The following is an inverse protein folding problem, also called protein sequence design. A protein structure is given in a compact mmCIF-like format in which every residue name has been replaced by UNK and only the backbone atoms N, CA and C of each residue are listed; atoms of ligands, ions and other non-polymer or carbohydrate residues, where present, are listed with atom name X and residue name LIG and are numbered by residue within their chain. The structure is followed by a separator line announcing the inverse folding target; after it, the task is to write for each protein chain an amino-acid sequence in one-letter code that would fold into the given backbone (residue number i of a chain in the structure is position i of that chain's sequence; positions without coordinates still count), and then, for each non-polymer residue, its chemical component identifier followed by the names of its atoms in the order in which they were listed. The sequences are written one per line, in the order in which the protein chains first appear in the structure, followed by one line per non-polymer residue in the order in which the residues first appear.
data_IF_589174922144
#
_entry.id   IF_589174922144
#
_cell.length_a   1.000
_cell.length_b   1.000
_cell.length_c   1.000
_cell.angle_alpha   90.00
_cell.angle_beta   90.00
_cell.angle_gamma   90.00
#
_symmetry.space_group_name_H-M   'P 1'
#
loop_
_entity.id
_entity.type
_entity.pdbx_description
1 polymer ?
#
# COMPACT_ATOMS: atom_id res chain seq x y z
N UNK A 1 -7.78 -19.32 -35.42
CA UNK A 1 -8.12 -20.64 -33.90
C UNK A 1 -8.22 -19.53 -32.89
N UNK A 2 -9.84 -19.54 -32.30
CA UNK A 2 -9.49 -18.85 -30.93
C UNK A 2 -8.86 -19.43 -29.80
N UNK A 3 -7.68 -19.03 -29.49
CA UNK A 3 -7.11 -19.15 -28.38
C UNK A 3 -7.78 -18.95 -27.00
N UNK A 4 -8.49 -20.12 -26.77
CA UNK A 4 -9.01 -20.34 -25.18
C UNK A 4 -7.75 -19.08 -24.49
N UNK A 5 -8.26 -18.50 -23.61
CA UNK A 5 -6.92 -17.51 -22.87
C UNK A 5 -7.40 -18.17 -21.16
N UNK A 6 -7.10 -18.90 -20.93
CA UNK A 6 -6.92 -19.86 -19.78
C UNK A 6 -6.63 -18.40 -18.36
N UNK A 7 -7.99 -17.80 -17.87
CA UNK A 7 -8.17 -16.98 -17.47
C UNK A 7 -7.55 -18.00 -15.87
N UNK A 8 -6.81 -17.81 -15.43
CA UNK A 8 -6.56 -18.43 -13.94
C UNK A 8 -7.81 -18.00 -13.43
N UNK A 9 -8.40 -19.42 -13.08
CA UNK A 9 -9.31 -19.19 -11.91
C UNK A 9 -8.57 -19.00 -10.74
N UNK A 10 -8.44 -18.05 -9.91
CA UNK A 10 -8.22 -17.76 -8.71
C UNK A 10 -9.18 -18.26 -8.13
N UNK A 11 -9.22 -19.53 -7.72
CA UNK A 11 -9.64 -20.37 -6.72
C UNK A 11 -9.01 -19.73 -5.42
N UNK A 12 -9.52 -18.80 -5.08
CA UNK A 12 -9.59 -18.06 -3.23
C UNK A 12 -10.09 -19.42 -2.94
N UNK A 13 -9.30 -19.69 -1.97
CA UNK A 13 -9.97 -20.97 -1.06
C UNK A 13 -10.75 -20.38 0.09
N UNK A 14 -12.02 -20.89 -0.41
CA UNK A 14 -13.56 -20.38 0.34
C UNK A 14 -13.33 -19.78 1.31
N UNK A 15 -12.93 -18.44 1.54
CA UNK A 15 -12.59 -18.09 3.37
C UNK A 15 -13.93 -18.85 3.37
N UNK A 16 -12.68 -19.52 4.69
CA UNK A 16 -13.25 -20.15 5.53
C UNK A 16 -13.98 -18.68 6.80
N UNK A 17 -15.08 -18.69 6.64
CA UNK A 17 -16.04 -18.00 8.21
C UNK A 17 -15.77 -18.50 9.14
N UNK A 18 -14.63 -18.80 9.43
CA UNK A 18 -14.45 -19.04 11.20
C UNK A 18 -14.37 -18.01 11.54
N UNK A 19 -15.90 -17.88 11.51
CA UNK A 19 -16.74 -16.61 12.99
C UNK A 19 -15.88 -16.51 14.52
N UNK A 20 -14.80 -17.27 14.43
CA UNK A 20 -14.01 -17.40 15.53
C UNK A 20 -12.41 -16.39 15.36
N UNK A 21 -12.17 -16.32 14.12
CA UNK A 21 -10.95 -15.36 13.62
C UNK A 21 -11.54 -13.90 13.84
N UNK A 22 -10.17 -12.66 14.19
CA UNK A 22 -10.76 -11.62 13.58
C UNK A 22 -9.38 -11.08 13.15
N UNK A 23 -8.70 -10.57 12.21
CA UNK A 23 -7.49 -10.22 11.69
C UNK A 23 -7.37 -8.66 11.58
N UNK A 24 -6.85 -7.46 12.59
CA UNK A 24 -6.63 -6.39 12.10
C UNK A 24 -5.25 -6.16 11.90
N UNK A 25 -4.72 -5.16 10.91
CA UNK A 25 -3.88 -3.99 10.64
C UNK A 25 -3.33 -2.70 10.88
N UNK A 26 -2.62 -2.00 10.87
CA UNK A 26 -2.31 -0.34 10.95
C UNK A 26 -2.41 -0.75 9.53
N UNK A 27 -1.81 0.75 8.75
CA UNK A 27 -1.40 1.40 8.16
C UNK A 27 0.75 0.64 8.67
N UNK A 28 1.32 0.42 7.40
CA UNK A 28 2.77 0.40 7.84
C UNK A 28 3.00 1.78 7.73
N UNK A 29 4.12 2.50 9.06
CA UNK A 29 4.91 3.92 8.91
C UNK A 29 6.03 3.94 8.19
N UNK A 30 5.74 4.93 7.80
CA UNK A 30 7.37 5.68 7.08
C UNK A 30 8.26 6.12 8.54
N UNK A 31 9.79 5.59 7.97
CA UNK A 31 10.76 5.63 9.27
C UNK A 31 11.25 6.85 8.92
N UNK A 32 11.00 8.19 8.65
CA UNK A 32 11.75 9.14 8.04
C UNK A 32 12.22 9.41 9.36
N UNK A 33 11.49 9.59 10.24
CA UNK A 33 11.46 10.42 11.68
C UNK A 33 10.48 9.37 12.55
N UNK A 34 10.71 9.66 14.35
CA UNK A 34 10.23 9.27 15.08
C UNK A 34 8.88 9.28 14.81
N UNK A 35 8.41 8.32 15.41
CA UNK A 35 6.64 7.89 15.72
C UNK A 35 6.34 9.61 16.55
N UNK A 36 4.96 9.68 16.36
CA UNK A 36 4.74 11.10 16.53
C UNK A 36 3.03 10.24 16.74
N UNK A 37 2.03 11.18 17.49
CA UNK A 37 0.61 10.81 17.70
C UNK A 37 -0.40 10.35 17.01
N UNK A 38 -0.07 11.05 15.93
CA UNK A 38 -0.80 10.17 14.37
C UNK A 38 -0.75 9.25 14.56
N UNK A 39 0.67 8.58 14.79
CA UNK A 39 0.83 7.46 14.47
C UNK A 39 0.33 6.52 15.81
N UNK A 40 0.54 6.98 17.09
CA UNK A 40 -0.15 5.97 18.05
C UNK A 40 -1.72 6.27 18.29
N UNK A 41 -2.51 6.87 17.62
CA UNK A 41 -3.92 6.88 17.34
C UNK A 41 -4.15 6.13 16.33
N UNK A 42 -3.73 5.99 15.46
CA UNK A 42 -3.91 4.82 14.54
C UNK A 42 -3.62 3.49 15.09
N UNK A 43 -2.67 3.54 15.69
CA UNK A 43 -2.64 1.86 16.38
C UNK A 43 -3.38 1.96 17.81
N UNK A 44 -3.42 2.49 18.48
CA UNK A 44 -4.78 2.44 19.43
C UNK A 44 -5.99 1.96 19.04
N UNK A 45 -6.50 2.71 17.94
CA UNK A 45 -7.65 2.24 17.21
C UNK A 45 -7.86 0.94 16.92
N UNK A 46 -6.65 0.75 16.39
CA UNK A 46 -6.37 -0.97 16.18
C UNK A 46 -6.32 -2.01 17.23
N UNK A 47 -5.38 -1.32 18.53
CA UNK A 47 -5.29 -2.00 19.64
C UNK A 47 -6.94 -2.46 20.09
N UNK A 48 -7.61 -1.52 20.56
CA UNK A 48 -8.84 -1.78 21.18
C UNK A 48 -9.88 -2.44 20.50
N UNK A 49 -9.81 -2.44 19.05
CA UNK A 49 -10.62 -3.43 18.07
C UNK A 49 -9.98 -5.07 18.28
N UNK A 50 -8.37 -4.84 18.72
CA UNK A 50 -7.79 -6.38 19.06
C UNK A 50 -8.31 -6.87 20.05
N UNK A 51 -8.38 -6.03 21.54
CA UNK A 51 -8.59 -6.36 22.38
C UNK A 51 -10.34 -6.80 23.29
N UNK A 52 -10.83 -6.30 22.46
CA UNK A 52 -12.56 -5.99 22.25
C UNK A 52 -12.68 -7.26 21.74
N UNK A 53 -12.00 -7.91 20.52
CA UNK A 53 -12.24 -9.22 19.52
C UNK A 53 -12.08 -10.50 20.55
N UNK A 54 -10.62 -10.38 21.37
CA UNK A 54 -9.99 -11.16 22.15
C UNK A 54 -10.85 -11.48 23.20
N UNK A 55 -11.45 -10.65 24.23
CA UNK A 55 -12.48 -10.47 25.32
C UNK A 55 -14.13 -11.00 25.01
N UNK A 56 -14.35 -10.45 23.55
CA UNK A 56 -15.21 -11.67 22.84
C UNK A 56 -15.05 -13.23 22.59
N UNK A 57 -13.62 -13.67 23.19
CA UNK A 57 -13.59 -14.80 22.63
C UNK A 57 -12.65 -15.36 21.69
N UNK A 58 -12.40 -14.61 20.49
CA UNK A 58 -12.20 -14.84 19.16
C UNK A 58 -10.52 -14.88 19.36
N UNK A 59 -10.21 -15.24 18.36
CA UNK A 59 -8.80 -15.92 18.18
C UNK A 59 -8.31 -14.33 17.22
N UNK A 60 -7.44 -13.63 17.59
CA UNK A 60 -7.06 -12.12 17.21
C UNK A 60 -5.20 -12.04 16.36
N UNK A 61 -5.12 -11.88 15.23
CA UNK A 61 -4.01 -11.24 14.82
C UNK A 61 -3.96 -10.22 14.60
N UNK A 62 -3.14 -9.30 15.21
CA UNK A 62 -2.90 -8.05 15.17
C UNK A 62 -1.33 -7.46 14.63
N UNK A 63 -1.32 -6.88 13.08
CA UNK A 63 -0.06 -6.99 13.01
C UNK A 63 -0.53 -4.87 12.42
N UNK A 64 1.22 -4.90 12.97
CA UNK A 64 2.09 -3.24 12.24
C UNK A 64 3.33 -3.47 11.99
N UNK A 65 3.60 -2.49 11.80
CA UNK A 65 4.92 -2.26 11.09
C UNK A 65 5.03 -0.84 10.21
N UNK A 66 6.74 -0.77 9.89
CA UNK A 66 7.33 0.10 8.86
C UNK A 66 7.34 -0.21 7.61
N UNK A 67 7.18 1.32 6.92
CA UNK A 67 7.42 0.90 5.89
C UNK A 67 8.82 1.80 5.49
N UNK A 68 10.07 0.81 4.72
CA UNK A 68 11.38 1.65 4.50
C UNK A 68 11.77 2.06 3.48
N UNK A 69 10.83 1.70 2.57
CA UNK A 69 11.43 1.96 1.12
C UNK A 69 11.69 3.53 0.38
N UNK A 70 10.75 4.09 1.04
CA UNK A 70 11.25 5.27 0.67
C UNK A 70 12.35 6.33 0.13
N UNK A 71 12.18 7.20 -0.59
CA UNK A 71 12.90 8.33 -0.91
C UNK A 71 13.34 9.24 0.30
N UNK A 72 12.15 9.65 0.93
CA UNK A 72 12.75 10.32 2.34
C UNK A 72 13.58 9.68 3.19
N UNK A 73 13.71 8.31 3.65
CA UNK A 73 14.58 7.30 4.10
C UNK A 73 15.94 7.70 3.93
N UNK A 74 16.20 7.42 2.80
CA UNK A 74 17.46 7.73 2.13
C UNK A 74 17.82 9.58 2.31
N UNK A 75 16.69 9.95 1.86
CA UNK A 75 17.43 11.75 1.83
C UNK A 75 17.79 11.51 3.81
N UNK A 76 16.75 11.25 4.62
CA UNK A 76 17.20 11.31 5.93
C UNK A 76 18.59 10.71 6.84
N UNK A 77 18.64 9.41 6.08
CA UNK A 77 19.94 8.86 5.92
C UNK A 77 21.09 9.58 5.38
N UNK A 78 21.33 10.14 4.34
CA UNK A 78 22.66 10.92 3.78
C UNK A 78 22.49 12.04 4.58
N UNK A 79 21.54 12.78 4.94
CA UNK A 79 21.53 14.08 5.84
C UNK A 79 22.63 13.74 7.21
N UNK A 80 22.47 12.63 7.47
CA UNK A 80 23.38 12.23 9.19
C UNK A 80 24.53 11.06 8.62
N UNK A 81 24.67 11.52 7.36
CA UNK A 81 26.22 10.87 7.18
C UNK A 81 26.08 9.35 7.33
N UNK A 82 24.44 8.63 7.70
CA UNK A 82 24.43 6.65 7.56
C UNK A 82 23.91 6.83 6.51
N UNK A 83 24.03 5.17 6.58
CA UNK A 83 23.41 4.17 5.46
C UNK A 83 21.81 4.27 5.90
N UNK A 84 20.94 4.12 4.66
CA UNK A 84 19.40 4.13 5.00
C UNK A 84 19.34 2.70 5.52
N UNK A 85 19.31 1.71 5.45
CA UNK A 85 18.53 0.54 6.37
C UNK A 85 19.87 0.84 7.91
N UNK A 86 20.80 1.76 8.35
CA UNK A 86 20.80 1.90 9.57
C UNK A 86 19.98 3.09 9.94
N UNK A 87 19.45 4.04 9.20
CA UNK A 87 18.22 4.99 9.55
C UNK A 87 17.22 4.67 9.89
N UNK A 88 16.78 3.57 9.26
CA UNK A 88 15.48 2.78 9.37
C UNK A 88 15.52 1.37 10.16
N UNK A 89 16.59 0.79 10.37
CA UNK A 89 17.08 -0.24 11.81
C UNK A 89 16.57 0.79 13.17
N UNK A 90 17.58 2.20 12.87
CA UNK A 90 17.11 3.32 14.06
C UNK A 90 15.82 3.17 14.61
N UNK A 91 15.06 3.75 13.48
CA UNK A 91 13.29 4.01 13.56
C UNK A 91 12.53 3.24 13.56
N UNK A 92 12.66 2.27 12.97
CA UNK A 92 11.50 0.72 12.98
C UNK A 92 11.90 0.87 14.73
N UNK A 93 13.18 0.65 15.57
CA UNK A 93 13.29 0.12 17.12
C UNK A 93 12.88 1.11 17.63
N UNK A 94 12.57 2.25 17.52
CA UNK A 94 11.65 3.73 18.14
C UNK A 94 10.26 3.52 17.95
N UNK A 95 9.91 2.81 16.87
CA UNK A 95 8.38 2.50 17.00
C UNK A 95 7.83 1.47 17.49
N UNK A 96 8.90 0.28 17.71
CA UNK A 96 8.67 -0.76 18.19
C UNK A 96 8.61 -0.68 19.67
N UNK A 97 9.66 -0.10 20.21
CA UNK A 97 9.63 0.24 21.46
C UNK A 97 8.80 1.16 22.09
N UNK A 98 8.65 2.47 21.71
CA UNK A 98 7.18 3.24 21.67
C UNK A 98 5.79 2.81 22.18
N UNK A 99 5.75 1.76 21.02
CA UNK A 99 4.32 0.89 20.78
C UNK A 99 4.25 -0.23 22.39
N UNK A 100 5.49 -0.68 22.47
CA UNK A 100 5.54 -1.64 23.47
C UNK A 100 5.43 -1.21 24.97
N UNK A 101 6.00 0.34 25.21
CA UNK A 101 5.80 1.39 26.39
C UNK A 101 4.36 1.60 26.21
N UNK A 102 3.83 1.57 25.08
CA UNK A 102 2.17 2.01 25.65
C UNK A 102 1.26 1.09 25.67
N UNK A 103 2.49 -0.17 25.71
CA UNK A 103 1.04 -1.33 26.02
C UNK A 103 0.27 -1.62 24.58
N UNK A 104 0.65 -1.80 23.52
CA UNK A 104 0.54 -2.58 21.89
C UNK A 104 0.05 -3.83 22.40
N UNK A 105 -0.97 -4.67 21.81
CA UNK A 105 -1.10 -5.57 21.68
C UNK A 105 -0.54 -6.40 20.55
N UNK A 106 0.13 -5.79 19.71
CA UNK A 106 0.06 -6.72 18.17
C UNK A 106 1.11 -7.64 18.28
N UNK A 107 0.37 -9.12 17.77
CA UNK A 107 1.30 -9.76 17.82
C UNK A 107 2.31 -9.96 16.60
N UNK A 108 2.75 -9.16 15.88
CA UNK A 108 3.40 -8.97 14.38
C UNK A 108 4.05 -7.30 14.78
N UNK A 109 5.28 -7.22 14.55
CA UNK A 109 5.83 -5.99 13.75
C UNK A 109 6.18 -6.28 12.66
N UNK A 110 5.68 -5.96 11.16
CA UNK A 110 6.87 -6.43 10.03
C UNK A 110 7.21 -5.00 9.37
N UNK A 111 8.08 -5.51 9.23
CA UNK A 111 9.57 -4.31 8.43
C UNK A 111 9.35 -4.54 7.21
N UNK A 112 9.40 -3.50 6.48
CA UNK A 112 9.08 -4.27 4.27
C UNK A 112 11.07 -4.25 4.21
N UNK A 113 12.08 -4.08 4.45
CA UNK A 113 12.92 -4.44 4.55
C UNK A 113 13.49 -6.05 5.17
N UNK A 114 12.58 -6.67 6.08
CA UNK A 114 13.10 -7.76 6.24
C UNK A 114 13.00 -8.88 5.40
N UNK A 115 14.09 -9.82 5.03
CA UNK A 115 13.91 -11.17 4.49
C UNK A 115 12.48 -11.67 3.69
N UNK A 116 12.02 -11.90 5.39
CA UNK A 116 10.39 -13.06 5.14
C UNK A 116 9.13 -12.15 4.71
N UNK A 117 10.07 -10.25 4.15
CA UNK A 117 8.86 -9.51 3.49
C UNK A 117 9.13 -9.44 2.06
N UNK A 118 10.53 -9.28 1.67
CA UNK A 118 10.89 -9.49 0.24
C UNK A 118 10.65 -10.50 -0.46
N UNK A 119 11.25 -12.10 0.61
CA UNK A 119 11.19 -12.67 -0.35
C UNK A 119 9.47 -12.82 -0.76
N UNK A 120 8.53 -12.99 0.15
CA UNK A 120 7.16 -12.98 -0.12
C UNK A 120 6.81 -11.90 -1.45
N UNK A 121 7.44 -10.86 -0.94
CA UNK A 121 7.14 -9.68 -2.15
C UNK A 121 7.48 -10.34 -3.74
N UNK A 122 9.21 -10.59 -3.72
CA UNK A 122 9.49 -11.41 -4.83
C UNK A 122 8.62 -12.64 -5.60
N UNK A 123 8.25 -13.07 -4.96
CA UNK A 123 7.31 -14.40 -5.13
C UNK A 123 6.06 -13.99 -6.04
N UNK A 124 5.12 -13.37 -5.18
CA UNK A 124 4.30 -12.84 -5.54
C UNK A 124 4.31 -11.88 -6.71
N UNK A 125 4.95 -11.20 -7.01
CA UNK A 125 5.11 -10.15 -8.48
C UNK A 125 5.45 -11.28 -9.17
N UNK A 126 6.54 -11.96 -8.76
CA UNK A 126 6.83 -13.15 -9.89
C UNK A 126 6.07 -13.78 -10.53
N UNK A 127 4.38 -14.38 -9.66
CA UNK A 127 3.43 -15.06 -10.11
C UNK A 127 2.59 -14.14 -10.97
N UNK A 128 2.29 -12.78 -10.47
CA UNK A 128 1.67 -11.69 -11.38
C UNK A 128 2.42 -11.40 -12.49
N UNK A 129 4.05 -11.62 -12.96
CA UNK A 129 3.99 -11.51 -14.14
C UNK A 129 4.02 -12.74 -15.09
N UNK A 130 4.20 -13.73 -14.56
CA UNK A 130 3.73 -15.33 -15.12
C UNK A 130 2.63 -15.18 -15.82
N UNK A 131 1.49 -14.90 -14.64
CA UNK A 131 0.18 -14.48 -15.18
C UNK A 131 -0.06 -13.33 -16.35
N UNK A 132 1.03 -12.46 -16.57
CA UNK A 132 0.79 -11.43 -17.64
C UNK A 132 -0.23 -10.32 -16.95
N UNK A 133 -0.69 -10.33 -15.66
CA UNK A 133 -1.17 -9.03 -14.97
C UNK A 133 -0.07 -7.91 -14.62
N UNK A 134 1.17 -8.66 -14.61
CA UNK A 134 2.38 -6.98 -14.41
C UNK A 134 2.76 -7.49 -15.28
N UNK A 135 2.71 -6.07 -16.35
CA UNK A 135 3.81 -6.37 -17.87
C UNK A 135 4.86 -5.15 -17.95
N UNK A 136 5.51 -5.43 -18.74
CA UNK A 136 6.63 -4.61 -19.10
C UNK A 136 5.92 -3.56 -20.13
N UNK A 137 6.09 -1.86 -19.99
CA UNK A 137 5.29 -0.84 -20.45
C UNK A 137 6.73 0.72 -21.05
N UNK A 138 6.42 1.17 -21.91
CA UNK A 138 7.08 2.59 -21.88
C UNK A 138 5.65 3.11 -21.10
N UNK A 139 6.01 4.33 -20.24
CA UNK A 139 5.55 5.41 -19.63
C UNK A 139 6.09 6.99 -20.22
N UNK A 140 5.68 7.63 -20.76
CA UNK A 140 5.63 9.14 -21.24
C UNK A 140 4.25 10.07 -20.37
N UNK A 141 5.32 10.90 -19.92
CA UNK A 141 4.31 11.97 -19.27
C UNK A 141 4.98 13.33 -18.76
N UNK A 142 4.52 14.51 -18.08
CA UNK A 142 4.60 15.28 -17.49
C UNK A 142 5.37 14.94 -16.38
N UNK A 143 7.02 15.69 -16.22
CA UNK A 143 7.66 15.23 -14.98
C UNK A 143 7.55 16.14 -14.14
N UNK A 144 7.41 16.76 -13.17
CA UNK A 144 7.62 17.59 -12.37
C UNK A 144 9.27 17.44 -11.75
N UNK A 145 10.62 18.09 -12.04
CA UNK A 145 11.87 17.79 -11.60
C UNK A 145 11.72 18.23 -9.99
N UNK A 146 11.20 18.87 -9.59
CA UNK A 146 11.24 19.52 -8.01
C UNK A 146 10.64 18.61 -6.72
N UNK A 147 9.21 18.20 -7.97
CA UNK A 147 8.49 17.03 -6.80
C UNK A 147 8.76 15.67 -7.34
N UNK A 148 9.86 15.47 -8.18
CA UNK A 148 10.19 13.79 -8.51
C UNK A 148 8.90 13.08 -8.63
N UNK A 149 7.72 13.47 -9.28
CA UNK A 149 6.41 13.03 -9.25
C UNK A 149 5.73 13.21 -10.95
N UNK A 150 4.84 12.37 -11.53
CA UNK A 150 4.62 12.83 -12.80
C UNK A 150 2.78 13.26 -12.66
N UNK A 151 2.93 14.24 -13.54
CA UNK A 151 1.78 15.46 -13.44
C UNK A 151 0.80 14.59 -14.25
N UNK A 152 -0.06 14.60 -14.62
CA UNK A 152 -1.17 14.09 -15.55
C UNK A 152 -1.40 15.34 -16.69
N UNK A 153 -1.39 14.62 -17.70
CA UNK A 153 -1.86 15.49 -18.65
C UNK A 153 -2.65 17.20 -18.84
N UNK A 154 -4.22 17.17 -18.33
CA UNK A 154 -5.04 17.64 -17.51
C UNK A 154 -4.27 18.74 -16.71
N UNK A 155 -3.62 18.16 -15.74
CA UNK A 155 -3.13 19.50 -14.78
C UNK A 155 -2.01 20.22 -15.44
N UNK A 156 -1.02 19.30 -16.40
CA UNK A 156 -0.40 19.90 -16.82
C UNK A 156 -0.46 21.10 -17.37
N UNK A 157 -1.88 20.87 -18.33
CA UNK A 157 -2.52 21.63 -19.16
C UNK A 157 -2.78 22.94 -17.93
N UNK A 158 -3.35 23.03 -17.00
CA UNK A 158 -4.13 23.26 -16.28
C UNK A 158 -3.16 24.51 -15.62
N UNK A 159 -2.01 23.76 -15.15
CA UNK A 159 -0.65 24.57 -14.91
C UNK A 159 0.48 25.46 -15.83
N UNK A 160 -0.28 25.54 -17.18
CA UNK A 160 0.89 26.01 -18.47
C UNK A 160 1.78 25.21 -18.41
N UNK A 161 2.07 23.56 -18.45
CA UNK A 161 3.32 23.07 -17.86
C UNK A 161 4.39 23.56 -16.86
N UNK A 162 4.00 24.02 -16.19
CA UNK A 162 4.52 24.63 -14.66
C UNK A 162 4.27 24.07 -13.55
N UNK A 163 5.00 23.33 -12.57
CA UNK A 163 4.63 22.87 -11.39
C UNK A 163 4.18 23.72 -11.04
N UNK A 164 3.24 23.44 -10.46
CA UNK A 164 2.18 24.72 -8.83
C UNK A 164 2.71 24.40 -7.80
N UNK A 165 3.54 23.79 -8.08
CA UNK A 165 4.55 24.34 -5.92
C UNK A 165 5.50 25.47 -6.22
N UNK A 166 6.43 24.85 -7.42
CA UNK A 166 7.77 26.43 -7.55
C UNK A 166 7.77 26.78 -8.77
N UNK A 167 7.26 26.53 -9.65
CA UNK A 167 6.48 27.49 -11.05
C UNK A 167 7.51 27.22 -11.86
N UNK A 168 8.59 25.80 -11.75
CA UNK A 168 9.61 25.38 -12.57
C UNK A 168 8.82 24.62 -14.05
N UNK A 169 9.58 24.81 -15.36
CA UNK A 169 8.67 23.97 -16.48
C UNK A 169 8.81 22.26 -16.20
N UNK A 170 7.96 22.05 -16.47
CA UNK A 170 7.36 20.12 -16.27
C UNK A 170 8.29 19.87 -17.33
N UNK A 171 9.25 19.01 -17.49
CA UNK A 171 10.00 17.74 -18.42
C UNK A 171 9.24 16.97 -19.21
N UNK A 172 8.80 16.97 -20.18
CA UNK A 172 8.78 15.54 -20.84
C UNK A 172 9.36 14.48 -20.61
N UNK A 173 9.11 13.38 -19.93
CA UNK A 173 9.80 12.23 -19.89
C UNK A 173 9.45 11.14 -19.91
N UNK A 174 10.21 10.12 -20.89
CA UNK A 174 9.84 8.75 -20.91
C UNK A 174 10.61 7.70 -20.08
N UNK A 175 9.89 6.66 -19.56
CA UNK A 175 10.38 5.56 -19.16
C UNK A 175 9.98 4.38 -19.06
N UNK A 176 11.05 3.40 -19.49
CA UNK A 176 10.50 1.66 -19.49
C UNK A 176 9.82 1.15 -17.75
N UNK A 177 8.83 1.00 -17.74
CA UNK A 177 8.49 0.67 -16.41
C UNK A 177 7.61 -1.06 -16.31
N UNK A 178 6.82 -1.05 -15.52
CA UNK A 178 6.29 -2.61 -14.87
C UNK A 178 4.61 -1.52 -14.35
N UNK A 179 4.01 -2.38 -15.12
CA UNK A 179 2.32 -1.87 -15.25
C UNK A 179 1.26 -2.99 -14.16
N UNK A 180 0.21 -3.01 -13.53
CA UNK A 180 -0.24 -4.20 -13.34
C UNK A 180 -1.82 -3.67 -13.98
N UNK A 181 -2.10 -4.74 -14.89
CA UNK A 181 -2.87 -4.32 -15.47
C UNK A 181 -4.93 -4.44 -14.70
N UNK A 182 -4.97 -3.44 -13.78
CA UNK A 182 -6.22 -3.46 -13.20
C UNK A 182 -6.93 -2.96 -13.79
N UNK A 183 -7.15 -2.64 -15.57
CA UNK A 183 -8.60 -2.43 -15.62
C UNK A 183 -9.31 -3.86 -16.32
N UNK A 184 -8.29 -5.06 -16.37
CA UNK A 184 -8.80 -6.18 -16.26
C UNK A 184 -9.75 -6.94 -15.04
N UNK A 185 -9.80 -6.51 -14.00
CA UNK A 185 -10.60 -6.73 -12.92
C UNK A 185 -11.70 -6.22 -12.69
N UNK A 186 -12.08 -4.76 -13.63
CA UNK A 186 -13.15 -3.70 -13.46
C UNK A 186 -14.54 -4.50 -12.82
N UNK A 187 -14.88 -5.50 -14.03
CA UNK A 187 -16.17 -6.36 -13.86
C UNK A 187 -16.09 -7.28 -12.59
N UNK A 188 -14.82 -8.05 -12.34
CA UNK A 188 -14.93 -8.60 -10.95
C UNK A 188 -14.87 -8.12 -9.38
N UNK A 189 -14.16 -6.56 -9.65
CA UNK A 189 -14.41 -6.07 -8.50
C UNK A 189 -15.52 -5.25 -8.32
N UNK A 190 -16.86 -4.90 -9.64
CA UNK A 190 -18.04 -4.88 -9.29
C UNK A 190 -19.03 -5.48 -8.57
N UNK A 191 -18.88 -6.78 -9.33
CA UNK A 191 -19.12 -7.85 -8.85
C UNK A 191 -19.12 -8.81 -7.58
N UNK A 192 -17.92 -8.20 -7.16
CA UNK A 192 -17.38 -8.53 -5.45
C UNK A 192 -18.02 -7.07 -5.00
N UNK A 193 -17.99 -6.26 -5.06
CA UNK A 193 -18.76 -5.20 -4.34
C UNK A 193 -20.20 -5.36 -4.06
N UNK A 194 -20.64 -6.19 -5.31
CA UNK A 194 -22.20 -6.24 -5.26
C UNK A 194 -23.09 -7.57 -4.34
N UNK A 195 -22.09 -8.50 -4.41
CA UNK A 195 -22.38 -9.80 -3.76
C UNK A 195 -21.93 -9.38 -2.65
N UNK A 196 -20.94 -8.63 -2.00
CA UNK A 196 -20.44 -8.61 -0.65
C UNK A 196 -20.73 -7.03 -0.34
N UNK A 197 -21.95 -6.30 -0.18
CA UNK A 197 -21.90 -4.86 0.40
C UNK A 197 -21.00 -4.64 1.61
N UNK A 198 -20.86 -5.53 2.87
CA UNK A 198 -20.03 -4.79 3.72
C UNK A 198 -18.65 -5.33 3.14
N UNK A 199 -17.95 -5.37 2.01
CA UNK A 199 -16.55 -5.30 2.06
C UNK A 199 -15.84 -4.32 2.49
N UNK A 200 -16.67 -2.84 1.96
CA UNK A 200 -15.96 -1.43 1.61
C UNK A 200 -17.22 -0.96 3.08
N UNK A 201 -16.18 -0.13 3.98
CA UNK A 201 -17.17 0.23 5.03
C UNK A 201 -16.38 1.43 5.13
N UNK A 202 -17.03 2.90 5.32
CA UNK A 202 -18.84 3.17 5.50
C UNK A 202 -19.35 3.28 4.07
N UNK A 203 -20.59 3.22 3.60
CA UNK A 203 -20.97 3.32 2.69
C UNK A 203 -21.11 4.46 1.55
N UNK A 204 -20.38 5.58 2.44
CA UNK A 204 -19.63 6.55 0.98
C UNK A 204 -18.66 6.58 0.80
N UNK A 205 -17.74 5.39 1.58
CA UNK A 205 -16.39 5.11 0.72
C UNK A 205 -16.54 3.78 -0.18
N UNK A 206 -17.28 2.96 -0.34
CA UNK A 206 -17.93 2.13 -0.58
C UNK A 206 -18.41 2.65 -2.30
N UNK A 207 -19.25 4.00 -2.33
CA UNK A 207 -19.64 4.89 -3.44
C UNK A 207 -18.55 5.03 -3.96
N UNK A 208 -17.91 5.97 -3.26
CA UNK A 208 -16.14 6.31 -4.26
C UNK A 208 -15.46 5.08 -4.60
N UNK A 209 -15.43 4.07 -4.33
CA UNK A 209 -14.79 2.90 -5.02
C UNK A 209 -15.49 2.54 -6.30
N UNK A 210 -16.47 2.42 -6.33
CA UNK A 210 -17.51 1.97 -7.11
C UNK A 210 -17.43 2.89 -8.07
N UNK A 211 -17.82 4.77 -7.70
CA UNK A 211 -17.43 5.38 -8.89
C UNK A 211 -16.43 5.14 -9.33
N UNK A 212 -15.47 5.26 -8.77
CA UNK A 212 -13.55 5.07 -9.78
C UNK A 212 -13.81 4.27 -10.38
N UNK A 213 -14.30 2.76 -9.55
CA UNK A 213 -13.76 1.25 -11.09
C UNK A 213 -14.92 1.61 -12.03
N UNK A 214 -16.21 2.45 -12.28
CA UNK A 214 -16.50 2.54 -13.49
C UNK A 214 -16.23 4.11 -14.44
N UNK A 215 -15.50 4.84 -13.26
CA UNK A 215 -14.55 6.15 -14.30
C UNK A 215 -13.66 5.02 -15.32
N UNK A 216 -12.99 3.54 -14.77
CA UNK A 216 -11.83 3.55 -15.39
C UNK A 216 -10.61 2.91 -14.54
N UNK A 217 -10.31 2.23 -14.10
CA UNK A 217 -8.97 1.75 -13.87
C UNK A 217 -7.56 1.21 -15.14
#
# INVERSE_FOLDING_TARGET
GRTRRNHLRYNSPAMSTNRNQFYVSTPIYYVNDRPHIGHVYTTTIADVLARYNRLCGKEVFFLTGTDEHAAKVVDAAAERGITAQAWADKNAAEFESTFQRLGMTNNDFIRTSQPRHRDRVQQYVGELMQSGDVYQGQYEGWYDVGQEEYVTENKAKESDFKSPINGKPLVRRQEENYFFRLSAYSDALLKLLEDNPDFVKPDARRNEVIGRIREGL
#
